data_IF_341208589634
#
_entry.id   IF_341208589634
#
_cell.length_a   1.000
_cell.length_b   1.000
_cell.length_c   1.000
_cell.angle_alpha   90.00
_cell.angle_beta   90.00
_cell.angle_gamma   90.00
#
_symmetry.space_group_name_H-M   'P 1'
#
loop_
_entity.id
_entity.type
_entity.pdbx_description
1 polymer ?
#
# COMPACT_ATOMS: atom_id res chain seq x y z
N UNK A 1 16.48 15.12 15.27
CA UNK A 1 15.85 15.13 14.32
C UNK A 1 16.22 14.88 12.96
N UNK A 2 15.16 14.36 12.38
CA UNK A 2 15.16 13.33 10.94
C UNK A 2 15.84 14.68 10.48
N UNK A 3 15.79 15.37 10.60
CA UNK A 3 16.50 16.21 9.29
C UNK A 3 15.72 15.95 8.15
N UNK A 4 14.79 16.15 8.15
CA UNK A 4 14.27 15.75 6.86
C UNK A 4 14.59 16.15 5.64
N UNK A 5 15.43 17.07 5.76
CA UNK A 5 16.14 17.75 4.61
C UNK A 5 16.88 16.75 3.83
N UNK A 6 17.26 15.77 4.28
CA UNK A 6 18.22 15.04 3.59
C UNK A 6 18.08 14.47 2.65
N UNK A 7 16.70 14.39 2.57
CA UNK A 7 16.40 13.11 1.45
C UNK A 7 15.61 13.42 0.33
N UNK A 8 15.40 14.78 0.27
CA UNK A 8 14.26 15.38 -0.57
C UNK A 8 15.17 15.33 -2.34
N UNK A 9 16.61 14.97 -2.43
CA UNK A 9 16.94 15.03 -3.33
C UNK A 9 17.12 13.29 -4.54
N UNK A 10 16.19 12.42 -3.94
CA UNK A 10 17.11 11.37 -4.19
C UNK A 10 16.70 10.09 -3.25
N UNK A 11 16.25 10.30 -1.96
CA UNK A 11 15.66 9.42 -0.98
C UNK A 11 14.79 8.58 -1.74
N UNK A 12 14.68 7.46 -0.86
CA UNK A 12 13.36 6.15 -1.65
C UNK A 12 12.20 6.90 -1.08
N UNK A 13 11.14 6.51 -2.11
CA UNK A 13 9.78 6.80 -0.92
C UNK A 13 9.14 5.74 -0.40
N UNK A 14 8.83 5.77 0.53
CA UNK A 14 7.85 4.41 1.60
C UNK A 14 6.51 5.08 1.25
N UNK A 15 5.59 3.89 1.05
CA UNK A 15 4.14 4.00 1.12
C UNK A 15 3.55 3.25 1.52
N UNK A 16 2.80 3.13 2.86
CA UNK A 16 2.30 2.53 3.62
C UNK A 16 0.81 3.04 3.77
N UNK A 17 -0.48 1.47 3.54
CA UNK A 17 -1.36 2.10 3.89
C UNK A 17 -1.84 1.09 4.74
N UNK A 18 -2.76 1.44 5.31
CA UNK A 18 -3.67 0.48 6.48
C UNK A 18 -5.38 -0.02 5.90
N UNK A 19 -5.59 -0.82 6.07
CA UNK A 19 -7.34 -0.81 6.27
C UNK A 19 -8.27 -1.68 7.13
N UNK A 20 -9.35 -1.09 7.18
CA UNK A 20 -9.88 -1.89 8.30
C UNK A 20 -11.10 -2.05 7.44
N UNK A 21 -11.74 -3.50 7.62
CA UNK A 21 -12.80 -3.72 6.35
C UNK A 21 -14.06 -3.79 7.04
N UNK A 22 -15.01 -3.88 6.41
CA UNK A 22 -16.43 -3.23 6.77
C UNK A 22 -16.85 -5.03 7.37
N UNK A 23 -17.86 -4.87 8.09
CA UNK A 23 -18.15 -6.23 8.93
C UNK A 23 -18.32 -7.06 8.44
N UNK A 24 -19.20 -6.95 7.28
CA UNK A 24 -19.37 -8.51 6.41
C UNK A 24 -19.19 -8.61 5.66
N UNK A 25 -17.54 -7.95 5.24
CA UNK A 25 -16.42 -8.98 4.30
C UNK A 25 -16.25 -10.28 4.67
N UNK A 26 -16.01 -11.18 3.50
CA UNK A 26 -15.56 -12.07 3.52
C UNK A 26 -14.25 -12.63 4.14
N UNK A 27 -14.24 -13.20 4.97
CA UNK A 27 -13.34 -14.16 5.78
C UNK A 27 -12.33 -14.09 5.05
N UNK A 28 -12.22 -14.64 3.89
CA UNK A 28 -10.92 -15.43 3.09
C UNK A 28 -10.34 -13.25 2.32
N UNK A 29 -11.34 -12.36 2.00
CA UNK A 29 -10.59 -11.40 1.47
C UNK A 29 -9.71 -10.36 1.43
N UNK A 30 -8.77 -10.79 2.61
CA UNK A 30 -7.63 -10.32 2.84
C UNK A 30 -6.74 -11.49 2.45
N UNK A 31 -6.69 -12.54 1.51
CA UNK A 31 -6.04 -13.49 1.17
C UNK A 31 -6.33 -12.96 -0.63
N UNK A 32 -7.32 -13.07 -0.68
CA UNK A 32 -8.08 -12.80 -2.18
C UNK A 32 -7.71 -11.32 -2.44
N UNK A 33 -7.73 -10.32 -1.75
CA UNK A 33 -6.79 -9.16 -2.11
C UNK A 33 -5.39 -9.00 -2.12
N UNK A 34 -4.88 -9.91 -1.61
CA UNK A 34 -3.36 -10.01 -1.27
C UNK A 34 -2.75 -10.72 -2.45
N UNK A 35 -3.48 -11.72 -2.67
CA UNK A 35 -3.15 -12.00 -4.41
C UNK A 35 -3.45 -11.59 -5.32
N UNK A 36 -4.58 -10.47 -5.70
CA UNK A 36 -4.72 -9.40 -6.37
C UNK A 36 -3.55 -8.90 -6.42
N UNK A 37 -3.08 -8.13 -5.63
CA UNK A 37 -1.98 -7.02 -5.10
C UNK A 37 -0.56 -8.06 -6.24
N UNK A 38 -0.91 -9.11 -5.65
CA UNK A 38 0.95 -9.89 -6.37
C UNK A 38 1.25 -9.32 -7.73
N UNK A 39 0.23 -9.12 -8.54
CA UNK A 39 0.18 -8.93 -9.98
C UNK A 39 0.61 -7.60 -10.26
N UNK A 40 0.47 -6.68 -9.55
CA UNK A 40 1.19 -5.47 -9.69
C UNK A 40 2.61 -5.09 -9.91
N UNK A 41 3.23 -5.54 -9.25
CA UNK A 41 4.67 -5.71 -9.51
C UNK A 41 4.94 -5.83 -11.04
N UNK A 42 4.42 -6.90 -11.48
CA UNK A 42 4.51 -7.25 -13.30
C UNK A 42 4.18 -6.67 -13.92
N UNK A 43 3.23 -5.78 -13.38
CA UNK A 43 2.81 -4.80 -14.38
C UNK A 43 3.04 -2.98 -14.16
N UNK A 44 3.02 -2.43 -13.34
CA UNK A 44 3.68 -1.30 -12.91
C UNK A 44 5.50 -1.37 -12.47
N UNK A 45 6.49 -1.00 -13.38
CA UNK A 45 8.28 -1.44 -13.03
C UNK A 45 8.35 -0.58 -12.11
N UNK A 46 7.67 0.57 -11.65
CA UNK A 46 8.61 1.44 -10.84
C UNK A 46 8.21 1.16 -9.56
N UNK A 47 7.25 0.06 -9.18
CA UNK A 47 7.62 -0.38 -7.37
C UNK A 47 8.89 -1.11 -7.39
N UNK A 48 9.59 -0.64 -6.39
CA UNK A 48 11.03 -1.42 -6.10
C UNK A 48 10.51 -2.64 -5.20
N UNK A 49 9.93 -2.38 -4.29
CA UNK A 49 9.40 -3.31 -3.17
C UNK A 49 7.95 -3.03 -2.93
N UNK A 50 7.51 -4.41 -2.82
CA UNK A 50 6.30 -4.59 -2.12
C UNK A 50 5.44 -5.50 -1.54
N UNK A 51 4.86 -5.34 -0.50
CA UNK A 51 4.72 -6.06 0.74
C UNK A 51 3.21 -5.74 0.79
N UNK A 52 2.57 -6.94 1.54
CA UNK A 52 1.36 -6.78 2.21
C UNK A 52 0.73 -8.03 2.94
N UNK A 53 -0.30 -7.73 3.68
CA UNK A 53 -0.46 -8.71 4.90
C UNK A 53 -1.81 -8.54 5.49
N UNK A 54 -2.67 -9.30 6.24
CA UNK A 54 -3.50 -9.38 7.10
C UNK A 54 -2.59 -9.26 8.74
N UNK A 55 -4.03 -8.25 8.96
CA UNK A 55 -3.06 -8.36 10.80
C UNK A 55 -2.88 -9.69 11.34
N UNK A 56 -1.81 -10.36 12.13
CA UNK A 56 -1.52 -11.31 12.90
C UNK A 56 -3.15 -11.63 14.14
N UNK A 57 -3.34 -10.50 14.50
CA UNK A 57 -4.36 -10.35 15.53
C UNK A 57 -3.39 -10.56 16.94
N UNK A 58 -2.51 -9.77 16.73
CA UNK A 58 -1.85 -10.12 18.29
C UNK A 58 -2.13 -9.12 19.35
N UNK A 59 -2.58 -7.76 18.64
CA UNK A 59 -2.53 -6.88 19.49
C UNK A 59 -4.23 -6.34 19.19
N UNK A 60 -5.18 -5.87 20.46
CA UNK A 60 -6.10 -5.03 20.26
C UNK A 60 -6.02 -3.83 19.50
N UNK A 61 -7.21 -3.63 18.46
CA UNK A 61 -6.87 -1.98 18.36
C UNK A 61 -6.18 -1.76 16.79
N UNK A 62 -5.80 -2.76 16.08
CA UNK A 62 -4.54 -2.50 14.74
C UNK A 62 -5.71 -2.59 13.70
N UNK A 63 -5.13 -2.60 12.51
CA UNK A 63 -5.91 -2.79 11.67
C UNK A 63 -5.52 -3.82 10.94
N UNK A 64 -6.56 -4.26 9.93
CA UNK A 64 -6.92 -5.67 9.69
C UNK A 64 -6.26 -6.15 8.45
N UNK A 65 -5.55 -4.90 7.32
CA UNK A 65 -4.33 -5.11 6.28
C UNK A 65 -3.45 -4.15 6.17
N UNK A 66 -2.49 -4.49 5.67
CA UNK A 66 -1.28 -3.28 4.95
C UNK A 66 -1.04 -3.40 4.10
N UNK A 67 -0.42 -2.39 3.21
CA UNK A 67 0.49 -2.80 2.04
C UNK A 67 1.60 -1.86 2.35
N UNK A 68 2.49 -1.98 1.87
CA UNK A 68 3.86 -1.17 1.77
C UNK A 68 4.37 -1.38 0.46
N UNK A 69 5.10 -0.39 0.01
CA UNK A 69 6.03 -0.23 -1.05
C UNK A 69 7.20 0.85 -1.06
N UNK A 70 7.86 0.60 -1.97
CA UNK A 70 9.01 1.83 -2.13
C UNK A 70 9.23 1.93 -3.49
N UNK A 71 9.21 3.37 -3.74
CA UNK A 71 9.53 3.61 -5.05
C UNK A 71 11.08 4.70 -5.12
N UNK A 72 11.56 4.83 -6.40
CA UNK A 72 12.60 5.78 -6.29
C UNK A 72 12.48 7.03 -6.05
N UNK A 73 11.30 7.42 -6.92
CA UNK A 73 10.98 8.77 -6.72
C UNK A 73 9.83 8.93 -6.30
N UNK A 74 9.35 10.74 -6.50
CA UNK A 74 8.09 10.85 -6.12
C UNK A 74 7.01 10.63 -7.29
N UNK A 75 7.72 10.94 -8.56
CA UNK A 75 7.41 10.82 -9.52
C UNK A 75 6.73 9.49 -10.09
N UNK A 76 7.95 8.43 -9.34
CA UNK A 76 7.17 6.31 -9.38
C UNK A 76 6.34 6.67 -8.93
N UNK A 77 6.18 7.00 -7.35
CA UNK A 77 4.84 6.63 -6.58
C UNK A 77 3.51 7.17 -7.26
N UNK A 78 3.67 8.49 -7.96
CA UNK A 78 2.64 9.00 -8.51
C UNK A 78 2.40 7.78 -9.88
N UNK A 79 3.09 7.55 -10.98
CA UNK A 79 3.12 6.57 -11.61
C UNK A 79 2.31 5.67 -11.16
N UNK A 80 2.67 4.66 -9.89
CA UNK A 80 1.91 3.67 -9.12
C UNK A 80 0.86 3.97 -8.91
N UNK A 81 0.30 5.85 -8.14
CA UNK A 81 -0.90 5.68 -7.82
C UNK A 81 -2.09 5.86 -8.39
N UNK A 82 -1.45 6.54 -9.78
CA UNK A 82 -2.11 6.98 -10.94
C UNK A 82 -2.48 5.58 -12.40
N UNK A 83 -1.98 4.34 -12.30
CA UNK A 83 -2.02 3.18 -12.54
C UNK A 83 -3.04 2.84 -13.19
N UNK A 84 -3.69 2.81 -14.53
CA UNK A 84 -5.10 1.87 -14.52
C UNK A 84 -4.81 0.89 -13.91
N UNK A 85 -3.90 -0.13 -13.86
CA UNK A 85 -4.41 -1.32 -13.15
C UNK A 85 -4.30 -1.51 -11.63
N UNK A 86 -3.50 -0.51 -11.17
CA UNK A 86 -3.94 -0.56 -9.72
C UNK A 86 -4.93 0.07 -9.70
N UNK A 87 -5.95 1.06 -10.29
CA UNK A 87 -7.00 1.92 -10.15
C UNK A 87 -8.28 0.84 -10.07
N UNK A 88 -8.31 0.07 -11.11
CA UNK A 88 -8.85 -1.28 -10.93
C UNK A 88 -9.02 -2.01 -10.48
N UNK A 89 -7.82 -2.47 -9.60
CA UNK A 89 -7.74 -3.29 -8.33
C UNK A 89 -8.64 -2.37 -6.93
N UNK A 90 -8.09 -1.67 -6.70
CA UNK A 90 -8.93 -0.64 -6.28
C UNK A 90 -10.18 -0.68 -6.23
N UNK A 91 -10.79 -0.51 -7.47
CA UNK A 91 -11.97 -0.40 -7.32
C UNK A 91 -12.76 -1.91 -7.10
N UNK A 92 -12.41 -2.25 -7.45
CA UNK A 92 -12.60 -3.98 -7.26
C UNK A 92 -12.48 -4.88 -5.75
N UNK A 93 -11.53 -4.71 -5.08
CA UNK A 93 -11.00 -5.34 -4.13
C UNK A 93 -10.74 -4.45 -3.02
N UNK A 94 -10.83 -3.12 -3.15
CA UNK A 94 -10.83 -2.23 -1.40
C UNK A 94 -11.78 -1.42 -1.82
N UNK A 95 -12.16 -0.65 -2.38
CA UNK A 95 -13.46 0.25 -2.02
C UNK A 95 -14.60 -0.34 -2.24
N UNK A 96 -15.41 -1.34 -2.30
CA UNK A 96 -16.38 -2.02 -1.99
C UNK A 96 -16.42 -2.23 -0.50
N UNK A 97 -14.83 -2.80 -0.08
CA UNK A 97 -15.11 -3.25 1.52
C UNK A 97 -14.31 -2.66 2.29
N UNK A 98 -13.79 -1.24 1.91
CA UNK A 98 -13.36 -0.40 3.31
C UNK A 98 -13.91 -0.23 4.06
N UNK A 99 -14.03 -0.07 5.29
CA UNK A 99 -14.38 0.62 6.47
C UNK A 99 -13.59 1.71 6.76
N UNK A 100 -12.48 1.89 7.50
CA UNK A 100 -11.35 2.56 7.13
C UNK A 100 -10.60 2.85 6.77
N UNK A 101 -9.41 3.51 6.13
CA UNK A 101 -8.19 3.60 5.76
C UNK A 101 -7.06 4.68 6.35
N UNK A 102 -6.03 4.45 6.27
CA UNK A 102 -5.28 5.35 6.72
C UNK A 102 -4.20 4.96 5.97
N UNK A 103 -2.70 6.37 5.41
CA UNK A 103 -1.85 6.22 4.64
C UNK A 103 -1.10 7.13 4.81
N UNK A 104 0.42 7.32 4.75
CA UNK A 104 1.76 8.13 4.63
C UNK A 104 2.50 7.41 3.79
N UNK A 105 3.15 8.67 3.21
CA UNK A 105 4.26 8.20 2.39
C UNK A 105 5.07 9.38 3.07
N UNK A 106 6.37 8.54 2.64
CA UNK A 106 7.68 9.61 3.54
C UNK A 106 9.11 9.15 3.10
N UNK A 107 9.98 10.18 3.31
CA UNK A 107 11.27 9.45 2.27
C UNK A 107 11.94 8.96 2.85
N UNK A 108 12.83 7.89 2.47
CA UNK A 108 14.04 7.43 3.58
C UNK A 108 15.33 7.69 2.67
N UNK A 109 16.17 8.19 3.74
CA UNK A 109 17.37 7.92 3.62
C UNK A 109 17.97 7.22 2.21
N UNK A 110 18.42 7.63 0.64
CA UNK A 110 19.05 6.65 0.44
C UNK A 110 20.14 6.46 0.12
#
# INVERSE_FOLDING_TARGET
>A
MWGGRVSRFGGVIRHIVLFNWKPDTPADHSEVTATALATLPGLIPQIRDYQFGANLGINPGTYDFAVTATFDSIDDYIVYRDHPDHKALIAEYTLPYIDTRASIQFEIPG
#
